data_IF_138920669957
#
_entry.id   IF_138920669957
#
_cell.length_a   1.000
_cell.length_b   1.000
_cell.length_c   1.000
_cell.angle_alpha   90.00
_cell.angle_beta   90.00
_cell.angle_gamma   90.00
#
_symmetry.space_group_name_H-M   'P 1'
#
loop_
_entity.id
_entity.type
_entity.pdbx_description
1 polymer ?
#
# COMPACT_ATOMS: atom_id res chain seq x y z
N UNK A 1 18.07 15.06 6.81
CA UNK A 1 17.37 14.38 5.43
C UNK A 1 16.03 14.14 4.99
N UNK A 2 15.47 13.98 3.79
CA UNK A 2 14.41 14.22 3.42
C UNK A 2 13.81 12.81 2.89
N UNK A 3 12.81 12.61 3.73
CA UNK A 3 11.63 11.01 3.14
C UNK A 3 11.73 10.65 1.89
N UNK A 4 11.66 11.49 0.86
CA UNK A 4 11.40 10.89 -0.34
C UNK A 4 12.95 11.34 -1.22
N UNK A 5 13.25 10.86 -2.47
CA UNK A 5 14.34 10.79 -3.11
C UNK A 5 14.11 10.38 -4.89
N UNK A 6 15.26 11.16 -5.24
CA UNK A 6 15.19 10.19 -7.27
C UNK A 6 13.88 10.64 -7.66
N UNK A 7 13.31 11.65 -7.43
CA UNK A 7 11.83 12.68 -8.08
C UNK A 7 12.17 12.44 -9.99
N UNK A 8 11.66 11.72 -10.01
CA UNK A 8 11.04 12.09 -11.68
C UNK A 8 10.15 12.53 -12.42
N UNK A 9 9.98 13.00 -13.05
CA UNK A 9 8.87 13.08 -13.66
C UNK A 9 8.60 12.22 -14.73
N UNK A 10 6.81 11.39 -14.90
CA UNK A 10 6.73 10.25 -15.67
C UNK A 10 5.22 10.81 -16.52
N UNK A 11 5.02 10.58 -17.85
CA UNK A 11 3.91 11.22 -18.63
C UNK A 11 2.49 10.45 -18.37
N UNK A 12 1.56 10.90 -18.23
CA UNK A 12 1.60 12.01 -18.84
C UNK A 12 1.27 13.41 -18.29
N UNK A 13 1.33 12.91 -16.67
CA UNK A 13 1.12 14.16 -15.83
C UNK A 13 1.24 13.44 -14.03
N UNK A 14 2.53 12.57 -14.36
CA UNK A 14 2.82 12.48 -12.94
C UNK A 14 4.65 12.09 -12.65
N UNK A 15 5.00 11.55 -11.35
CA UNK A 15 6.04 11.49 -10.67
C UNK A 15 6.33 9.86 -10.67
N UNK A 16 7.39 9.34 -10.27
CA UNK A 16 8.33 8.53 -9.90
C UNK A 16 9.31 9.39 -8.74
N UNK A 17 8.98 8.50 -7.59
CA UNK A 17 10.43 8.70 -6.80
C UNK A 17 10.17 7.69 -5.80
N UNK A 18 11.76 7.92 -4.77
CA UNK A 18 11.85 6.81 -4.27
C UNK A 18 11.63 7.01 -2.90
N UNK A 19 11.14 5.91 -2.18
CA UNK A 19 10.18 6.30 -0.37
C UNK A 19 11.74 5.82 0.18
N UNK A 20 12.54 6.06 1.03
CA UNK A 20 13.45 5.99 1.72
C UNK A 20 12.62 5.26 3.18
N UNK A 21 11.38 4.93 3.31
CA UNK A 21 11.14 4.48 4.35
C UNK A 21 10.60 2.94 4.14
N UNK A 22 9.90 2.70 3.03
CA UNK A 22 9.89 1.60 2.41
C UNK A 22 10.85 0.50 1.92
N UNK A 23 11.56 1.92 1.55
CA UNK A 23 12.55 1.54 0.34
C UNK A 23 11.90 0.94 -0.97
N UNK A 24 11.08 1.51 -1.76
CA UNK A 24 10.21 1.63 -2.45
C UNK A 24 10.15 2.60 -4.08
N UNK A 25 9.76 2.36 -5.20
CA UNK A 25 9.55 3.21 -6.07
C UNK A 25 7.91 3.81 -5.82
N UNK A 26 7.79 4.35 -6.36
CA UNK A 26 6.54 4.84 -6.20
C UNK A 26 6.13 6.02 -7.29
N UNK A 27 4.54 5.53 -7.74
CA UNK A 27 4.06 6.21 -9.14
C UNK A 27 3.13 6.99 -8.26
N UNK A 28 3.30 8.17 -8.60
CA UNK A 28 1.78 9.04 -8.55
C UNK A 28 1.13 9.57 -9.36
N UNK A 29 0.28 10.65 -9.61
CA UNK A 29 -0.55 11.68 -10.33
C UNK A 29 -0.17 12.79 -9.36
N UNK A 30 -0.24 14.24 -9.58
CA UNK A 30 0.34 15.40 -9.07
C UNK A 30 -1.29 15.82 -8.77
N UNK A 31 -2.54 15.34 -9.02
CA UNK A 31 -4.22 15.97 -8.86
C UNK A 31 -4.24 15.01 -7.20
N UNK A 32 -3.91 14.12 -7.11
CA UNK A 32 -4.46 13.07 -5.87
C UNK A 32 -3.30 12.79 -4.56
N UNK A 33 -1.98 13.08 -5.17
CA UNK A 33 -1.40 12.51 -4.34
C UNK A 33 -1.32 12.31 -2.76
N UNK A 34 -1.31 13.28 -2.20
CA UNK A 34 -1.57 14.11 -0.79
C UNK A 34 -2.33 12.97 -0.09
N UNK A 35 -3.63 12.30 -1.08
CA UNK A 35 -4.52 11.59 -0.16
C UNK A 35 -4.24 9.92 -0.41
N UNK A 36 -3.77 9.66 -2.01
CA UNK A 36 -3.78 8.28 -1.92
C UNK A 36 -2.08 8.32 -1.59
N UNK A 37 -1.48 9.34 -0.92
CA UNK A 37 -0.15 8.72 -0.05
C UNK A 37 -0.72 8.67 1.43
N UNK A 38 -1.60 9.08 1.75
CA UNK A 38 -2.40 8.63 3.28
C UNK A 38 -2.80 7.08 2.79
N UNK A 39 -3.34 6.85 2.07
CA UNK A 39 -4.07 5.89 1.86
C UNK A 39 -3.03 4.53 1.60
N UNK A 40 -1.78 4.91 1.02
CA UNK A 40 -1.07 3.88 0.98
C UNK A 40 -0.14 3.48 1.61
N UNK A 41 0.02 4.49 3.15
CA UNK A 41 0.37 4.21 4.50
C UNK A 41 -0.27 3.83 5.23
N UNK A 42 -1.66 4.13 4.82
CA UNK A 42 -2.52 3.05 6.51
C UNK A 42 -2.78 1.77 5.64
N UNK A 43 -2.79 1.12 4.27
CA UNK A 43 -2.39 -0.20 4.15
C UNK A 43 -1.33 -0.95 4.20
N UNK A 44 -0.18 0.14 4.05
CA UNK A 44 1.27 -0.34 4.94
C UNK A 44 1.16 -0.91 6.30
N UNK A 45 0.63 0.19 6.79
CA UNK A 45 0.30 -0.25 8.55
C UNK A 45 -0.31 -1.71 8.62
N UNK A 46 -1.87 -1.56 8.10
CA UNK A 46 -2.58 -2.63 8.04
C UNK A 46 -1.79 -4.15 7.96
N UNK A 47 -1.31 -3.69 6.96
CA UNK A 47 -0.28 -5.30 5.88
C UNK A 47 0.85 -5.29 6.82
N UNK A 48 1.52 -4.79 7.75
CA UNK A 48 2.68 -4.24 8.14
C UNK A 48 4.08 -5.12 7.57
N UNK A 49 3.57 -3.66 6.01
CA UNK A 49 4.99 -3.78 5.22
C UNK A 49 5.93 -3.03 6.07
N UNK A 50 7.58 -3.86 6.20
CA UNK A 50 8.54 -3.00 6.61
C UNK A 50 9.72 -2.87 5.17
N UNK A 51 10.82 -2.06 5.33
CA UNK A 51 11.84 -1.86 4.28
C UNK A 51 11.90 -3.09 3.81
N UNK A 52 12.00 -2.77 2.66
CA UNK A 52 12.37 -3.81 1.38
C UNK A 52 11.13 -4.97 1.28
N UNK A 53 10.86 -4.92 1.99
CA UNK A 53 8.65 -5.69 1.43
C UNK A 53 7.96 -5.48 0.52
N UNK A 54 8.30 -3.86 -0.19
CA UNK A 54 7.35 -3.90 -1.06
C UNK A 54 8.59 -3.07 -2.21
N UNK A 55 8.07 -3.57 -3.73
CA UNK A 55 8.86 -3.69 -4.90
C UNK A 55 8.64 -2.14 -5.36
N UNK A 56 7.79 -1.81 -5.51
CA UNK A 56 6.82 -0.52 -5.96
C UNK A 56 5.33 -0.72 -5.73
N UNK A 57 4.74 0.79 -5.34
CA UNK A 57 3.71 0.97 -5.43
C UNK A 57 3.28 2.18 -6.57
N UNK A 58 2.11 1.67 -7.44
CA UNK A 58 1.36 3.07 -8.38
C UNK A 58 0.72 2.79 -7.83
N UNK A 59 0.37 4.62 -7.40
CA UNK A 59 -0.62 5.30 -6.82
C UNK A 59 -1.45 6.11 -7.96
N UNK A 60 -1.68 5.45 -9.32
CA UNK A 60 -2.28 7.04 -10.73
C UNK A 60 -3.44 5.85 -10.70
N UNK A 61 -3.84 5.02 -10.38
CA UNK A 61 -5.20 4.65 -10.80
C UNK A 61 -6.12 5.01 -10.16
N UNK A 62 -7.61 4.84 -10.54
CA UNK A 62 -8.63 5.50 -10.41
C UNK A 62 -8.92 4.68 -8.96
N UNK A 63 -9.28 5.19 -7.62
CA UNK A 63 -10.25 4.81 -6.81
C UNK A 63 -9.26 3.05 -6.07
N UNK A 64 -7.94 3.13 -6.21
CA UNK A 64 -6.96 2.10 -6.10
C UNK A 64 -5.58 2.98 -5.73
N UNK A 65 -5.04 1.58 -4.96
CA UNK A 65 -3.55 1.82 -4.73
C UNK A 65 -3.19 0.57 -5.05
N UNK A 66 -2.19 0.41 -6.17
CA UNK A 66 -1.54 -1.12 -6.38
C UNK A 66 -0.44 -1.21 -5.99
N UNK A 67 -0.20 -2.40 -5.08
CA UNK A 67 1.31 -2.58 -4.66
C UNK A 67 1.82 -3.72 -5.20
N UNK A 68 3.75 -3.85 -5.68
CA UNK A 68 4.31 -5.48 -5.71
C UNK A 68 4.93 -5.37 -4.56
N UNK A 69 4.23 -6.73 -3.53
CA UNK A 69 5.60 -7.24 -2.55
C UNK A 69 6.67 -7.87 -2.96
N UNK A 70 7.77 -7.70 -2.47
CA UNK A 70 8.97 -8.27 -3.04
C UNK A 70 8.85 -9.78 -2.06
N UNK A 71 7.89 -9.93 -1.51
CA UNK A 71 7.85 -11.76 -0.58
C UNK A 71 6.60 -11.66 -0.50
N UNK A 72 5.90 -13.09 -0.87
CA UNK A 72 4.58 -13.61 -0.41
C UNK A 72 4.44 -13.50 0.74
N UNK A 73 3.29 -12.10 1.20
CA UNK A 73 2.53 -11.83 2.25
C UNK A 73 2.38 -13.06 2.52
N UNK A 74 2.32 -13.53 3.88
CA UNK A 74 0.91 -14.49 4.30
C UNK A 74 -0.26 -13.97 4.10
N UNK A 75 -0.92 -14.66 3.58
CA UNK A 75 -1.96 -14.35 2.75
C UNK A 75 -3.32 -13.86 4.52
N UNK A 76 -3.36 -12.97 4.76
CA UNK A 76 -4.09 -12.42 6.33
C UNK A 76 -4.76 -13.58 6.55
N UNK A 77 -4.97 -13.79 7.94
CA UNK A 77 -4.97 -15.34 8.56
C UNK A 77 -6.92 -14.91 8.49
N UNK A 78 -7.57 -15.75 7.95
CA UNK A 78 -8.56 -15.55 7.76
C UNK A 78 -9.22 -15.88 9.21
N UNK A 79 -9.88 -14.65 9.54
CA UNK A 79 -10.33 -14.53 10.62
C UNK A 79 -11.41 -15.93 10.99
N UNK A 80 -11.13 -16.63 11.21
CA UNK A 80 -12.43 -17.77 11.70
C UNK A 80 -13.22 -16.53 12.59
N UNK A 81 -14.21 -16.18 11.77
CA UNK A 81 -15.29 -15.82 13.02
C UNK A 81 -15.70 -17.15 13.56
N UNK A 82 -15.93 -17.14 15.31
CA UNK A 82 -16.16 -17.79 16.43
C UNK A 82 -17.49 -18.12 15.70
N UNK A 83 -17.68 -19.27 15.68
CA UNK A 83 -19.14 -19.99 15.66
C UNK A 83 -19.54 -20.13 16.76
N UNK A 84 -20.52 -18.97 17.10
CA UNK A 84 -21.26 -19.90 18.02
C UNK A 84 -22.95 -20.49 17.91
N UNK A 85 -22.61 -21.71 18.28
CA UNK A 85 -24.08 -22.42 18.42
C UNK A 85 -24.82 -21.77 18.83
N UNK A 86 -26.25 -21.41 18.17
CA UNK A 86 -27.42 -20.96 18.95
C UNK A 86 -27.92 -22.07 19.37
N UNK A 87 -28.25 -22.43 20.12
CA UNK A 87 -29.46 -23.83 20.83
C UNK A 87 -30.59 -23.50 20.29
N UNK A 88 -31.38 -23.74 19.39
CA UNK A 88 -32.70 -23.67 19.24
C UNK A 88 -33.45 -24.61 20.64
N UNK A 89 -33.87 -24.30 21.52
CA UNK A 89 -34.92 -25.06 22.35
C UNK A 89 -36.05 -24.76 21.66
N UNK A 90 -36.86 -26.20 21.68
CA UNK A 90 -37.97 -26.28 21.07
C UNK A 90 -39.31 -25.90 22.34
#
# INVERSE_FOLDING_TARGET
YARLSEVRPVPPNGFAFFDRQLRAVIYANEQDLPSKWRDFYSIADAEHFVAGDVAYADLRFDGRVVVKPLRAMPAASTLRRPVVPVQITN
#
